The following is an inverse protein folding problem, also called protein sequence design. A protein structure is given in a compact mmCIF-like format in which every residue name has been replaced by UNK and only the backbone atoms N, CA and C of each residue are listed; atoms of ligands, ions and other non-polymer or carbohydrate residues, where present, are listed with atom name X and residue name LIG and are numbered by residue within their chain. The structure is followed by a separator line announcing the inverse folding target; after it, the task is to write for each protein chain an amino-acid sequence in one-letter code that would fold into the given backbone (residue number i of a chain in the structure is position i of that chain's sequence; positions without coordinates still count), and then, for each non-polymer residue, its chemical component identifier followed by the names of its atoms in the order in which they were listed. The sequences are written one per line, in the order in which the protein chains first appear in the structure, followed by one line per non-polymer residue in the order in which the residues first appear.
data_IF_866848074377
#
_entry.id   IF_866848074377
#
_cell.length_a   1.000
_cell.length_b   1.000
_cell.length_c   1.000
_cell.angle_alpha   90.00
_cell.angle_beta   90.00
_cell.angle_gamma   90.00
#
_symmetry.space_group_name_H-M   'P 1'
#
loop_
_entity.id
_entity.type
_entity.pdbx_description
1 polymer ?
#
# COMPACT_ATOMS: atom_id res chain seq x y z
N UNK A 1 12.90 14.24 9.80
CA UNK A 1 13.93 12.81 9.17
C UNK A 1 13.26 12.30 8.19
N UNK A 2 14.12 11.87 7.37
CA UNK A 2 13.63 10.89 6.17
C UNK A 2 12.80 10.00 6.63
N UNK A 3 11.62 10.02 6.36
CA UNK A 3 10.64 8.54 7.43
C UNK A 3 10.76 7.39 6.08
N UNK A 4 11.46 7.79 5.44
CA UNK A 4 11.28 6.75 4.34
C UNK A 4 12.68 5.55 4.13
N UNK A 5 13.64 5.65 5.30
CA UNK A 5 14.83 5.00 5.48
C UNK A 5 14.39 3.65 4.78
N UNK A 6 14.69 2.77 3.92
CA UNK A 6 14.28 1.70 3.36
C UNK A 6 15.00 0.79 4.25
N UNK A 7 16.17 1.31 4.79
CA UNK A 7 17.28 0.29 5.53
C UNK A 7 16.43 0.17 7.31
N UNK A 8 15.65 0.77 7.51
CA UNK A 8 14.95 0.18 8.68
C UNK A 8 14.25 -0.55 8.09
N UNK A 9 13.90 -0.95 7.64
CA UNK A 9 12.18 -2.32 7.20
C UNK A 9 13.24 -2.97 7.34
N UNK A 10 14.52 -3.31 6.55
CA UNK A 10 14.93 -4.63 6.40
C UNK A 10 15.41 -5.11 8.55
N UNK A 11 15.91 -4.13 9.17
CA UNK A 11 16.12 -3.69 10.67
C UNK A 11 14.59 -4.38 11.28
N UNK A 12 13.44 -4.61 10.79
CA UNK A 12 12.47 -5.39 10.91
C UNK A 12 12.01 -6.83 10.57
N UNK A 13 12.76 -7.16 9.19
CA UNK A 13 12.66 -8.25 8.68
C UNK A 13 13.78 -9.14 8.84
N UNK A 14 14.88 -8.96 9.24
CA UNK A 14 16.41 -9.71 9.85
C UNK A 14 15.73 -10.42 11.16
N UNK A 15 15.18 -9.88 12.05
CA UNK A 15 14.80 -10.90 13.19
C UNK A 15 14.05 -12.20 13.09
N UNK A 16 12.87 -11.63 12.10
CA UNK A 16 12.33 -12.68 11.25
C UNK A 16 13.01 -13.85 10.53
N UNK A 17 13.82 -13.27 9.37
CA UNK A 17 14.66 -14.17 8.96
C UNK A 17 15.41 -14.94 9.46
N UNK A 18 16.09 -14.66 10.74
CA UNK A 18 17.07 -15.27 11.39
C UNK A 18 16.26 -16.91 12.30
N UNK A 19 15.41 -16.60 12.06
CA UNK A 19 14.32 -17.74 12.75
C UNK A 19 14.61 -18.87 11.51
N UNK A 20 14.68 -18.90 10.54
CA UNK A 20 14.80 -19.82 10.00
C UNK A 20 15.87 -20.73 9.46
N UNK A 21 15.97 -21.81 9.29
CA UNK A 21 16.93 -22.16 9.23
C UNK A 21 17.97 -22.05 7.81
N UNK A 22 19.49 -22.14 8.10
CA UNK A 22 20.40 -21.75 7.22
C UNK A 22 20.03 -21.87 5.33
N UNK A 23 19.15 -22.75 5.12
CA UNK A 23 19.29 -23.50 3.99
C UNK A 23 18.11 -22.83 2.98
N UNK A 24 16.66 -22.75 4.04
CA UNK A 24 15.82 -21.61 4.18
C UNK A 24 15.94 -19.79 3.67
N UNK A 25 17.11 -19.58 4.38
CA UNK A 25 17.93 -18.42 4.33
C UNK A 25 18.05 -18.16 3.45
N UNK A 26 18.80 -19.16 2.77
CA UNK A 26 20.09 -19.16 1.26
C UNK A 26 18.79 -19.29 0.45
N UNK A 27 17.85 -20.07 0.07
CA UNK A 27 16.99 -19.97 -0.86
C UNK A 27 15.57 -19.01 -1.01
N UNK A 28 15.37 -18.20 0.32
CA UNK A 28 14.70 -17.40 -0.15
C UNK A 28 15.23 -15.83 -0.35
N UNK A 29 16.34 -15.07 -0.10
CA UNK A 29 16.88 -14.48 -0.79
C UNK A 29 17.68 -14.63 -1.81
N UNK A 30 17.69 -15.69 -2.49
CA UNK A 30 18.36 -16.22 -3.73
C UNK A 30 17.36 -16.11 -4.71
N UNK A 31 15.76 -16.16 -3.74
CA UNK A 31 14.55 -15.96 -5.23
C UNK A 31 14.42 -14.33 -4.79
N UNK A 32 14.62 -13.73 -3.71
CA UNK A 32 14.70 -12.43 -3.65
C UNK A 32 15.67 -11.85 -4.59
N UNK A 33 16.74 -12.40 -5.66
CA UNK A 33 17.72 -11.92 -6.73
C UNK A 33 19.09 -11.68 -5.66
N UNK A 34 19.09 -12.53 -4.50
CA UNK A 34 20.97 -12.35 -4.04
C UNK A 34 21.84 -13.06 -4.79
N UNK A 35 22.90 -12.56 -4.81
CA UNK A 35 23.72 -13.16 -5.58
C UNK A 35 24.41 -14.08 -4.46
N UNK A 36 24.42 -15.49 -4.50
CA UNK A 36 24.92 -16.32 -3.39
C UNK A 36 26.45 -16.73 -3.89
N UNK A 37 27.11 -16.49 -4.72
CA UNK A 37 28.11 -16.04 -5.07
C UNK A 37 28.92 -15.41 -3.96
N UNK A 38 28.37 -14.72 -3.54
CA UNK A 38 29.14 -13.29 -2.49
C UNK A 38 29.17 -13.93 -1.38
N UNK A 39 28.44 -15.47 -1.09
CA UNK A 39 27.81 -16.02 0.36
C UNK A 39 29.08 -16.87 0.31
N UNK A 40 29.35 -17.68 -0.86
CA UNK A 40 30.17 -18.45 -1.18
C UNK A 40 31.99 -17.79 -1.18
N UNK A 41 32.45 -16.55 -1.21
CA UNK A 41 33.07 -16.10 -1.24
C UNK A 41 33.17 -15.65 0.03
N UNK A 42 32.44 -15.95 0.92
CA UNK A 42 32.26 -15.22 2.60
C UNK A 42 32.91 -16.50 3.58
N UNK A 43 32.61 -17.96 3.10
CA UNK A 43 32.68 -19.18 3.53
C UNK A 43 31.59 -19.73 3.69
N UNK A 44 30.16 -18.97 3.63
CA UNK A 44 29.36 -19.73 3.49
C UNK A 44 28.72 -20.89 2.63
N UNK A 45 29.31 -21.97 2.45
CA UNK A 45 29.63 -22.86 1.58
C UNK A 45 28.79 -24.22 1.84
N UNK A 46 27.95 -25.29 1.03
CA UNK A 46 27.78 -26.27 1.48
C UNK A 46 28.39 -27.45 2.04
N UNK A 47 30.33 -27.06 2.01
CA UNK A 47 31.41 -27.58 2.75
C UNK A 47 31.90 -27.11 3.96
N UNK A 48 31.94 -26.48 4.74
CA UNK A 48 32.01 -25.78 6.03
C UNK A 48 30.46 -26.41 6.75
N UNK A 49 31.06 -27.69 7.35
CA UNK A 49 29.86 -28.72 8.05
C UNK A 49 29.90 -27.82 9.77
N UNK A 50 30.95 -26.66 9.74
CA UNK A 50 31.14 -26.19 11.18
C UNK A 50 30.20 -25.01 11.52
N UNK A 51 29.28 -25.24 11.90
CA UNK A 51 28.23 -24.28 12.32
C UNK A 51 27.23 -23.05 11.52
N UNK A 52 26.81 -23.68 10.39
CA UNK A 52 26.10 -22.18 10.03
C UNK A 52 25.54 -21.61 10.82
N UNK A 53 25.81 -20.16 11.43
CA UNK A 53 25.26 -19.07 11.90
C UNK A 53 24.31 -18.41 11.18
N UNK A 54 23.09 -18.61 11.43
CA UNK A 54 22.10 -17.54 10.29
C UNK A 54 22.41 -16.29 10.78
N UNK A 55 22.86 -15.78 12.17
CA UNK A 55 23.03 -15.06 12.86
C UNK A 55 23.76 -14.14 12.01
N UNK A 56 24.79 -14.84 11.51
CA UNK A 56 26.09 -14.29 10.68
C UNK A 56 25.78 -14.13 9.71
N UNK A 57 25.05 -15.23 9.00
CA UNK A 57 24.28 -15.40 7.33
C UNK A 57 23.54 -13.81 7.07
N UNK A 58 22.38 -13.88 8.10
CA UNK A 58 21.75 -12.25 8.17
C UNK A 58 22.16 -11.34 8.09
N UNK A 59 23.45 -10.91 9.26
CA UNK A 59 24.25 -10.00 9.14
C UNK A 59 24.52 -9.39 7.74
N UNK A 60 25.68 -10.77 7.10
CA UNK A 60 26.03 -10.27 5.90
C UNK A 60 25.06 -10.01 4.86
N UNK A 61 23.83 -11.51 5.02
CA UNK A 61 22.91 -10.25 3.49
C UNK A 61 22.53 -8.76 4.28
N UNK A 62 22.22 -8.06 5.74
CA UNK A 62 22.25 -6.83 5.71
C UNK A 62 22.92 -6.06 5.41
N UNK A 63 24.47 -6.64 5.30
CA UNK A 63 25.60 -5.41 4.84
C UNK A 63 25.42 -5.58 3.20
N UNK A 64 25.63 -6.34 2.97
CA UNK A 64 25.27 -6.68 1.15
C UNK A 64 24.03 -5.70 0.66
N UNK A 65 23.08 -5.86 1.59
CA UNK A 65 21.55 -5.23 1.38
C UNK A 65 22.16 -3.57 1.69
N UNK A 66 22.64 -2.65 2.53
CA UNK A 66 23.23 -1.69 2.56
C UNK A 66 23.78 -1.20 1.40
N UNK A 67 24.14 -2.06 0.54
CA UNK A 67 24.98 -1.53 -0.75
C UNK A 67 24.02 -1.47 -2.29
N UNK A 68 22.95 -1.40 -1.99
CA UNK A 68 21.93 -2.55 -2.99
C UNK A 68 21.17 -1.22 -3.17
N UNK A 69 21.05 -0.49 -4.46
CA UNK A 69 19.98 0.64 -4.84
C UNK A 69 19.09 0.61 -4.57
N UNK A 70 18.39 1.82 -4.29
CA UNK A 70 16.65 1.68 -2.97
C UNK A 70 15.84 1.07 -3.69
N UNK A 71 15.95 0.97 -5.62
CA UNK A 71 14.75 0.23 -5.66
C UNK A 71 14.82 -1.29 -5.77
N UNK A 72 16.27 -1.51 -5.95
CA UNK A 72 16.69 -3.31 -5.70
C UNK A 72 16.60 -3.44 -4.33
N UNK A 73 16.67 -2.53 -3.16
CA UNK A 73 16.42 -2.89 -2.08
C UNK A 73 15.14 -3.45 -1.26
N UNK A 74 14.29 -2.37 -2.08
CA UNK A 74 12.80 -2.43 -1.95
C UNK A 74 11.94 -4.06 -2.62
N UNK A 75 12.37 -4.06 -3.76
CA UNK A 75 12.21 -5.43 -4.30
C UNK A 75 12.69 -6.67 -3.48
N UNK A 76 14.00 -6.61 -3.45
CA UNK A 76 14.35 -7.56 -2.85
C UNK A 76 13.55 -8.19 -1.40
N UNK A 77 13.50 -6.73 0.01
CA UNK A 77 12.65 -6.92 1.40
C UNK A 77 11.61 -7.43 0.74
N UNK A 78 10.66 -7.24 -0.37
CA UNK A 78 9.31 -7.52 -0.71
C UNK A 78 9.11 -9.11 -1.03
N UNK A 79 10.38 -9.13 -1.62
CA UNK A 79 10.77 -11.05 -2.15
C UNK A 79 10.84 -11.75 -0.96
N UNK A 80 11.98 -11.31 -0.29
CA UNK A 80 12.15 -11.83 0.82
C UNK A 80 10.40 -12.15 2.05
N UNK A 81 10.26 -11.12 1.89
CA UNK A 81 8.66 -11.39 2.91
C UNK A 81 7.86 -12.10 1.96
N UNK A 82 7.49 -12.15 1.01
CA UNK A 82 6.64 -12.75 0.01
C UNK A 82 6.95 -14.14 0.45
N UNK A 83 7.78 -14.73 0.47
CA UNK A 83 8.95 -15.89 0.71
C UNK A 83 8.63 -16.33 2.09
N UNK A 84 8.92 -15.37 3.04
CA UNK A 84 8.90 -15.93 4.41
C UNK A 84 7.06 -15.93 4.93
N UNK A 85 6.17 -15.91 4.42
CA UNK A 85 4.93 -15.98 4.48
C UNK A 85 4.31 -16.85 3.19
N UNK A 86 5.00 -17.48 2.25
CA UNK A 86 4.53 -18.37 1.39
C UNK A 86 4.26 -19.85 2.09
N UNK A 87 2.93 -20.49 1.86
CA UNK A 87 2.90 -21.93 1.83
C UNK A 87 4.44 -23.04 1.98
N UNK A 88 5.48 -22.73 1.33
CA UNK A 88 6.36 -23.36 1.54
C UNK A 88 7.50 -23.66 2.85
N UNK A 89 6.63 -22.47 3.56
CA UNK A 89 7.31 -22.35 4.85
C UNK A 89 6.38 -21.83 5.88
N UNK A 90 4.93 -22.69 5.65
CA UNK A 90 3.83 -22.66 6.35
C UNK A 90 4.11 -23.33 7.89
N UNK A 91 4.31 -24.14 8.45
CA UNK A 91 4.86 -24.98 9.27
C UNK A 91 6.69 -24.89 9.73
N UNK A 92 7.11 -24.21 10.25
CA UNK A 92 8.82 -23.63 11.03
C UNK A 92 8.30 -23.92 12.01
N UNK A 93 9.64 -24.73 12.89
CA UNK A 93 10.32 -25.18 13.99
C UNK A 93 11.79 -24.62 14.22
N UNK A 94 11.39 -23.91 15.57
CA UNK A 94 12.64 -23.16 16.21
C UNK A 94 12.79 -23.14 17.48
N UNK A 95 13.71 -24.20 18.17
CA UNK A 95 13.64 -24.08 19.60
C UNK A 95 12.25 -24.86 20.32
N UNK A 96 11.97 -26.04 19.41
CA UNK A 96 10.57 -26.77 20.13
C UNK A 96 9.02 -25.74 19.87
N UNK A 97 9.33 -24.68 19.27
CA UNK A 97 8.09 -23.93 19.06
C UNK A 97 7.55 -24.06 17.50
N UNK A 98 6.15 -24.42 17.44
CA UNK A 98 5.77 -23.98 15.88
C UNK A 98 5.14 -22.49 15.76
N UNK A 99 5.54 -21.92 14.83
CA UNK A 99 4.84 -20.61 14.91
C UNK A 99 4.15 -20.65 13.64
N UNK A 100 2.80 -20.37 13.70
CA UNK A 100 1.94 -20.15 12.48
C UNK A 100 2.36 -19.32 11.65
N UNK A 101 2.24 -18.89 10.68
CA UNK A 101 2.09 -17.70 9.82
C UNK A 101 1.85 -16.29 10.20
N UNK A 102 0.16 -16.66 10.83
CA UNK A 102 -0.26 -15.43 11.61
C UNK A 102 0.02 -14.58 12.31
N UNK A 103 0.93 -15.18 13.42
CA UNK A 103 1.61 -15.10 14.41
C UNK A 103 3.18 -14.32 14.15
N UNK A 104 3.29 -14.99 13.06
CA UNK A 104 4.57 -14.22 12.26
C UNK A 104 4.67 -13.03 12.02
N UNK A 105 3.42 -12.73 10.83
CA UNK A 105 2.84 -12.05 10.37
C UNK A 105 2.55 -10.53 11.24
N UNK A 106 2.26 -11.19 12.52
CA UNK A 106 1.79 -10.22 13.38
C UNK A 106 3.07 -9.45 14.61
N UNK A 107 3.90 -10.38 14.25
CA UNK A 107 5.11 -10.05 15.30
C UNK A 107 6.15 -8.97 13.84
N UNK A 108 6.16 -8.96 12.99
CA UNK A 108 6.21 -8.54 11.73
C UNK A 108 5.97 -7.04 11.59
N UNK A 109 4.31 -7.39 11.62
CA UNK A 109 3.51 -5.73 11.55
C UNK A 109 4.13 -5.21 12.72
N UNK A 110 4.34 -5.14 13.94
CA UNK A 110 4.76 -4.97 15.44
C UNK A 110 5.76 -4.09 14.83
N UNK A 111 6.97 -4.93 15.02
CA UNK A 111 8.39 -4.34 14.20
C UNK A 111 8.21 -3.01 13.16
N UNK A 112 7.21 -3.21 11.91
CA UNK A 112 7.23 -2.29 11.23
C UNK A 112 6.41 -0.81 11.51
N UNK A 113 5.52 -0.84 12.53
CA UNK A 113 4.59 0.04 12.46
C UNK A 113 5.55 0.69 13.81
N UNK A 114 6.64 0.62 14.23
CA UNK A 114 7.33 1.60 14.89
C UNK A 114 8.29 2.22 13.87
N UNK A 115 8.76 1.50 12.94
CA UNK A 115 9.61 2.32 11.77
C UNK A 115 8.57 2.99 10.91
N UNK A 116 7.40 3.19 11.10
CA UNK A 116 6.66 4.04 9.38
C UNK A 116 6.65 3.54 8.65
N UNK A 117 6.16 1.71 8.75
CA UNK A 117 6.08 0.78 7.47
C UNK A 117 4.80 0.07 8.12
N UNK A 118 4.10 -0.65 7.32
CA UNK A 118 2.97 -1.71 7.28
C UNK A 118 3.37 -3.02 6.11
N UNK A 119 2.78 -3.75 6.62
CA UNK A 119 2.34 -4.92 6.00
C UNK A 119 0.98 -5.13 5.23
N UNK A 120 0.89 -5.03 3.92
CA UNK A 120 -0.18 -4.92 3.15
C UNK A 120 -0.51 -5.84 2.33
N UNK A 121 -1.23 -6.99 1.97
CA UNK A 121 -0.97 -8.24 1.45
C UNK A 121 0.00 -8.74 1.11
N UNK A 122 1.42 -9.25 2.44
CA UNK A 122 2.61 -9.59 2.46
C UNK A 122 3.31 -8.40 1.35
N UNK A 123 3.24 -7.17 1.37
CA UNK A 123 3.93 -5.91 1.06
C UNK A 123 4.20 -5.28 1.69
N UNK A 124 5.54 -4.63 2.09
CA UNK A 124 5.97 -3.47 2.58
C UNK A 124 5.19 -1.89 2.22
N UNK A 125 4.49 -1.33 2.66
CA UNK A 125 4.59 0.35 2.87
C UNK A 125 4.61 1.08 3.36
N UNK A 126 5.36 1.85 3.10
CA UNK A 126 5.30 3.27 4.01
C UNK A 126 4.08 3.70 4.60
N UNK A 127 3.68 3.82 5.63
CA UNK A 127 2.33 4.22 6.66
C UNK A 127 2.01 5.55 5.68
N UNK A 128 3.62 6.26 4.82
CA UNK A 128 2.52 7.62 4.58
C UNK A 128 1.84 6.97 3.54
N UNK A 129 2.10 6.26 2.41
CA UNK A 129 1.13 5.85 1.51
C UNK A 129 -0.28 5.68 1.56
N UNK A 130 0.16 4.66 2.53
CA UNK A 130 -1.81 4.41 2.82
C UNK A 130 -1.41 4.00 4.01
N UNK A 131 -3.18 3.65 4.93
CA UNK A 131 -2.90 3.41 6.55
C UNK A 131 -4.01 2.22 6.42
N UNK A 132 -3.77 0.84 7.22
CA UNK A 132 -4.33 -0.36 7.28
C UNK A 132 -5.39 0.32 7.63
N UNK A 133 -5.78 1.27 8.79
CA UNK A 133 -6.80 1.32 9.72
C UNK A 133 -7.74 2.21 8.50
N UNK A 134 -7.20 2.77 7.68
CA UNK A 134 -8.08 3.82 6.62
C UNK A 134 -8.51 2.75 5.49
N UNK A 135 -8.01 1.77 5.76
CA UNK A 135 -8.23 0.63 4.43
C UNK A 135 -9.08 -0.14 4.57
N UNK A 136 -9.36 -0.93 5.93
CA UNK A 136 -10.44 -1.20 6.46
C UNK A 136 -11.83 -0.71 6.49
N UNK A 137 -12.02 0.39 5.74
CA UNK A 137 -13.01 1.31 5.64
C UNK A 137 -13.52 1.08 4.49
N UNK A 138 -12.40 0.93 3.58
CA UNK A 138 -13.12 1.01 2.08
C UNK A 138 -13.77 0.31 1.32
N UNK A 139 -14.46 0.29 0.34
CA UNK A 139 -15.16 -0.99 -0.16
C UNK A 139 -14.30 -1.71 -0.79
N UNK A 140 -14.44 -3.64 -0.84
CA UNK A 140 -12.99 -4.06 -1.40
C UNK A 140 -12.59 -3.92 -2.92
N UNK A 141 -13.70 -3.43 -3.85
CA UNK A 141 -13.25 -3.09 -5.18
C UNK A 141 -11.58 -2.23 -4.97
N UNK A 142 -12.31 -1.59 -4.39
CA UNK A 142 -11.73 0.17 -4.46
C UNK A 142 -10.41 -0.16 -3.96
N UNK A 143 -10.41 -0.77 -2.74
CA UNK A 143 -9.11 -1.21 -1.87
C UNK A 143 -8.29 -2.09 -2.21
N UNK A 144 -8.75 -2.78 -3.34
CA UNK A 144 -7.60 -3.52 -4.03
C UNK A 144 -6.93 -2.82 -5.11
N UNK A 145 -7.82 -1.74 -6.01
CA UNK A 145 -6.94 -1.03 -6.74
C UNK A 145 -6.28 -0.23 -5.61
N UNK A 146 -6.56 0.92 -4.86
CA UNK A 146 -5.58 1.73 -4.13
C UNK A 146 -4.31 0.63 -3.46
N UNK A 147 -4.66 -0.52 -2.99
CA UNK A 147 -3.14 -1.76 -2.94
C UNK A 147 -2.46 -1.42 -3.58
N UNK A 148 -3.03 -1.93 -5.32
CA UNK A 148 -2.11 -1.87 -6.03
C UNK A 148 -1.66 -0.65 -6.79
N UNK A 149 -2.42 0.73 -6.44
CA UNK A 149 -1.63 1.93 -6.45
C UNK A 149 -0.47 2.39 -5.80
N UNK A 150 -0.21 1.95 -4.70
CA UNK A 150 0.33 2.02 -3.30
C UNK A 150 1.85 1.30 -4.01
N UNK A 151 0.96 0.11 -4.58
CA UNK A 151 2.41 -0.89 -4.90
C UNK A 151 3.03 -0.43 -6.21
N UNK A 152 2.43 -0.17 -6.78
CA UNK A 152 3.13 0.38 -8.26
C UNK A 152 3.68 1.98 -7.99
N UNK A 153 3.33 3.00 -6.96
CA UNK A 153 4.03 3.94 -6.45
C UNK A 153 5.18 3.67 -5.89
N UNK A 154 5.33 2.55 -5.11
CA UNK A 154 6.32 1.96 -4.44
C UNK A 154 7.38 1.34 -5.38
N UNK A 155 7.08 0.93 -6.45
CA UNK A 155 7.50 0.18 -7.24
C UNK A 155 8.42 1.21 -8.15
N UNK A 156 7.92 2.49 -8.28
CA UNK A 156 8.67 3.36 -9.35
C UNK A 156 7.82 3.13 -10.58
N UNK A 157 7.00 2.49 -11.06
CA UNK A 157 5.74 2.40 -11.70
C UNK A 157 4.58 3.52 -11.76
N UNK A 158 4.93 4.93 -11.65
CA UNK A 158 4.75 5.68 -11.22
C UNK A 158 2.86 5.85 -12.58
N UNK A 159 3.13 5.64 -13.64
CA UNK A 159 2.22 5.89 -14.68
C UNK A 159 1.22 4.50 -14.33
N UNK A 160 1.16 3.49 -13.94
CA UNK A 160 0.45 2.30 -13.22
C UNK A 160 -0.36 2.52 -12.19
N UNK A 161 0.94 3.65 -10.76
CA UNK A 161 0.27 3.86 -9.85
C UNK A 161 -1.29 4.98 -9.83
N UNK A 162 -0.84 5.82 -11.14
CA UNK A 162 -1.82 7.03 -11.43
C UNK A 162 -3.16 6.26 -11.70
N UNK A 163 -2.96 5.26 -12.41
CA UNK A 163 -3.90 4.34 -13.11
C UNK A 163 -4.39 3.40 -12.22
N UNK A 164 -4.32 3.10 -11.03
CA UNK A 164 -4.90 2.02 -10.41
C UNK A 164 -5.74 3.27 -8.98
N UNK A 165 -4.74 4.15 -8.75
CA UNK A 165 -5.82 5.45 -8.05
C UNK A 165 -7.11 5.83 -8.76
N UNK A 166 -7.18 6.20 -9.60
CA UNK A 166 -7.95 6.53 -10.45
C UNK A 166 -9.61 5.08 -10.35
N UNK A 167 -8.97 4.08 -11.14
CA UNK A 167 -9.72 3.16 -11.09
C UNK A 167 -10.52 2.61 -9.66
N UNK A 168 -9.66 2.96 -8.89
CA UNK A 168 -10.67 2.39 -7.61
C UNK A 168 -11.75 3.73 -7.21
N UNK A 169 -11.37 5.09 -7.73
CA UNK A 169 -12.96 6.18 -7.41
C UNK A 169 -13.65 5.72 -8.18
N UNK A 170 -13.10 5.23 -9.70
CA UNK A 170 -14.17 4.66 -10.43
C UNK A 170 -14.80 3.58 -10.31
N UNK A 171 -14.23 2.52 -9.76
CA UNK A 171 -14.88 1.52 -9.33
C UNK A 171 -16.45 1.36 -8.18
N UNK A 172 -15.73 2.26 -7.32
CA UNK A 172 -17.24 2.69 -6.57
C UNK A 172 -18.20 3.61 -6.87
N UNK A 173 -17.77 4.44 -7.64
CA UNK A 173 -18.92 5.40 -8.87
C UNK A 173 -20.02 3.94 -9.44
N UNK A 174 -18.93 3.39 -10.31
CA UNK A 174 -20.02 2.22 -11.30
C UNK A 174 -20.69 1.18 -9.97
N UNK A 175 -20.22 1.28 -8.49
CA UNK A 175 -21.11 0.71 -7.69
C UNK A 175 -22.21 1.16 -7.73
N UNK A 176 -22.42 2.47 -7.49
CA UNK A 176 -23.13 3.34 -6.56
C UNK A 176 -24.24 3.77 -7.46
N UNK A 177 -23.82 3.19 -8.60
CA UNK A 177 -24.48 3.40 -10.11
C UNK A 177 -25.72 2.74 -10.24
N UNK A 178 -25.23 1.79 -10.06
CA UNK A 178 -26.23 0.34 -9.55
C UNK A 178 -26.98 -0.01 -8.83
N UNK A 179 -26.53 0.37 -7.68
CA UNK A 179 -26.97 0.35 -6.22
C UNK A 179 -27.78 1.15 -6.36
N UNK A 180 -27.76 2.82 -6.48
CA UNK A 180 -28.86 3.62 -6.28
C UNK A 180 -29.64 4.07 -7.55
N UNK A 181 -29.33 2.67 -8.41
CA UNK A 181 -30.34 2.86 -9.67
C UNK A 181 -30.25 4.09 -10.41
N UNK A 182 -28.94 5.14 -10.80
CA UNK A 182 -28.63 5.88 -11.61
C UNK A 182 -28.82 5.68 -12.30
N UNK A 183 -29.25 4.65 -13.72
CA UNK A 183 -29.00 4.53 -14.92
C UNK A 183 -27.44 4.05 -14.91
N UNK A 184 -27.45 3.52 -16.43
CA UNK A 184 -25.79 3.15 -17.22
C UNK A 184 -24.76 4.60 -16.68
N UNK A 185 -23.19 4.28 -16.24
CA UNK A 185 -22.41 5.67 -16.15
C UNK A 185 -22.04 6.34 -17.41
N UNK A 186 -22.57 7.51 -17.40
CA UNK A 186 -22.26 8.35 -18.65
C UNK A 186 -21.16 8.94 -18.32
N UNK A 187 -20.45 8.33 -19.33
CA UNK A 187 -18.50 8.02 -19.53
C UNK A 187 -18.44 9.60 -20.06
N UNK A 188 -19.32 10.03 -21.23
CA UNK A 188 -19.40 11.66 -22.42
C UNK A 188 -19.16 12.35 -21.04
N UNK A 189 -19.92 12.62 -19.80
CA UNK A 189 -19.54 13.80 -18.89
C UNK A 189 -18.36 13.10 -18.17
N UNK A 190 -18.16 14.65 -17.28
CA UNK A 190 -16.38 14.85 -16.68
C UNK A 190 -16.44 14.13 -15.50
N UNK A 191 -15.39 13.20 -15.39
CA UNK A 191 -15.12 12.49 -14.44
C UNK A 191 -15.75 13.21 -12.60
N UNK A 192 -15.42 14.92 -12.74
CA UNK A 192 -16.13 15.49 -12.02
C UNK A 192 -17.61 15.25 -11.47
N UNK A 193 -18.30 14.97 -13.04
CA UNK A 193 -19.35 15.32 -12.33
C UNK A 193 -20.19 13.61 -11.93
N UNK A 194 -19.69 12.30 -12.78
CA UNK A 194 -19.74 11.35 -12.17
C UNK A 194 -19.25 11.12 -10.70
N UNK A 195 -18.36 12.04 -10.45
CA UNK A 195 -17.96 11.63 -8.74
C UNK A 195 -19.08 12.32 -7.73
N UNK A 196 -19.28 13.77 -8.23
CA UNK A 196 -20.83 14.45 -7.78
C UNK A 196 -21.83 13.65 -8.12
N UNK A 197 -22.06 13.59 -8.80
CA UNK A 197 -23.38 12.43 -8.56
C UNK A 197 -23.29 11.30 -8.16
N UNK A 198 -22.32 10.75 -7.85
CA UNK A 198 -22.34 9.30 -7.25
C UNK A 198 -22.15 9.71 -5.24
N UNK A 199 -21.82 10.79 -5.30
CA UNK A 199 -21.59 11.75 -4.05
C UNK A 199 -23.17 12.00 -3.05
N UNK A 200 -23.49 12.69 -3.85
CA UNK A 200 -25.19 13.22 -3.75
C UNK A 200 -26.06 11.88 -3.71
N UNK A 201 -25.90 10.99 -4.56
CA UNK A 201 -26.48 9.39 -4.65
C UNK A 201 -26.47 8.71 -3.12
N UNK A 202 -24.79 8.90 -2.50
CA UNK A 202 -24.94 8.21 -1.53
C UNK A 202 -26.13 8.99 -0.10
N UNK A 203 -26.06 10.02 -0.30
CA UNK A 203 -26.26 10.52 1.07
C UNK A 203 -25.25 11.36 1.65
N UNK A 204 -23.95 11.10 1.44
CA UNK A 204 -22.92 11.83 2.17
C UNK A 204 -22.93 13.12 2.91
N UNK A 205 -23.81 14.34 2.10
CA UNK A 205 -23.77 15.24 2.28
C UNK A 205 -24.40 15.32 3.43
N UNK A 206 -25.58 14.80 3.65
CA UNK A 206 -26.98 15.18 4.72
C UNK A 206 -26.06 14.20 5.86
N UNK A 207 -25.28 13.12 5.99
CA UNK A 207 -25.05 12.78 6.87
C UNK A 207 -24.29 13.31 7.58
N UNK A 208 -23.04 13.89 6.78
CA UNK A 208 -22.26 14.97 7.36
C UNK A 208 -22.85 15.85 8.34
N UNK A 209 -23.81 16.70 7.95
CA UNK A 209 -24.52 17.69 8.26
C UNK A 209 -25.37 17.43 9.41
N UNK A 210 -25.64 16.22 9.67
CA UNK A 210 -26.61 15.94 10.62
C UNK A 210 -25.59 15.06 11.80
N UNK A 211 -24.24 14.83 11.52
CA UNK A 211 -23.13 14.37 12.52
C UNK A 211 -22.86 15.96 13.16
N UNK A 212 -22.82 16.75 12.13
CA UNK A 212 -22.04 18.36 12.79
C UNK A 212 -23.46 18.92 13.22
N UNK A 213 -24.93 18.51 12.86
CA UNK A 213 -25.47 18.88 13.86
C UNK A 213 -25.54 18.54 15.46
N UNK A 214 -25.72 17.60 15.39
CA UNK A 214 -25.12 16.42 16.80
C UNK A 214 -24.03 17.24 17.60
N UNK A 215 -23.09 17.56 17.39
CA UNK A 215 -21.93 18.29 17.63
C UNK A 215 -22.20 19.81 17.95
N UNK A 216 -23.67 20.31 17.74
CA UNK A 216 -23.75 21.55 18.04
C UNK A 216 -22.98 22.65 17.16
N UNK A 217 -22.30 22.23 15.94
CA UNK A 217 -22.15 23.31 15.05
C UNK A 217 -23.33 24.48 14.25
N UNK A 218 -23.09 25.59 14.18
CA UNK A 218 -24.15 26.39 13.67
C UNK A 218 -24.64 26.39 12.46
N UNK A 219 -25.41 25.96 11.93
CA UNK A 219 -26.11 25.96 10.29
C UNK A 219 -25.18 26.42 9.99
N UNK A 220 -25.55 28.02 9.73
CA UNK A 220 -24.58 28.67 9.30
C UNK A 220 -22.95 27.92 9.02
N UNK A 221 -22.29 27.68 9.32
CA UNK A 221 -20.76 27.60 9.49
C UNK A 221 -20.91 25.68 8.68
N UNK A 222 -21.89 24.90 8.92
CA UNK A 222 -22.69 23.68 8.15
C UNK A 222 -22.51 23.72 7.00
N UNK A 223 -23.69 24.49 6.48
CA UNK A 223 -23.73 25.02 5.17
C UNK A 223 -22.15 25.61 4.60
N UNK A 224 -21.71 26.37 4.47
CA UNK A 224 -20.43 26.78 4.31
C UNK A 224 -19.13 25.66 4.61
N UNK A 225 -19.01 24.94 5.25
CA UNK A 225 -17.94 23.51 5.13
C UNK A 225 -18.60 22.82 4.15
N UNK A 226 -20.12 22.70 3.62
CA UNK A 226 -20.88 21.53 3.11
C UNK A 226 -20.13 22.06 2.05
N UNK A 227 -20.23 23.59 1.09
CA UNK A 227 -20.13 23.88 -0.14
C UNK A 227 -18.71 23.88 -0.38
N UNK A 228 -17.35 23.92 0.60
CA UNK A 228 -16.35 23.76 0.75
C UNK A 228 -15.97 22.35 0.23
N UNK A 229 -16.44 21.48 1.11
CA UNK A 229 -16.12 20.06 0.96
C UNK A 229 -16.76 19.60 -0.55
N UNK A 230 -17.85 19.88 -1.21
CA UNK A 230 -18.18 19.50 -2.79
C UNK A 230 -17.74 20.29 -3.06
N UNK A 231 -16.94 21.25 -3.48
CA UNK A 231 -16.14 22.11 -4.02
C UNK A 231 -14.82 21.47 -3.71
N UNK A 232 -14.03 21.37 -3.04
CA UNK A 232 -12.55 20.51 -2.85
C UNK A 232 -12.51 19.06 -3.62
N UNK A 233 -13.71 18.47 -3.40
CA UNK A 233 -13.74 16.89 -4.01
C UNK A 233 -14.04 17.32 -5.22
N UNK A 234 -14.83 17.90 -6.09
CA UNK A 234 -14.71 18.79 -7.12
C UNK A 234 -13.58 18.97 -8.10
N UNK A 235 -12.95 19.57 -7.25
CA UNK A 235 -11.37 19.81 -7.41
C UNK A 235 -10.81 18.66 -7.70
N UNK A 236 -10.39 18.10 -6.51
CA UNK A 236 -9.98 16.62 -6.44
C UNK A 236 -9.94 15.79 -7.36
N UNK A 237 -11.30 15.68 -8.06
CA UNK A 237 -11.74 14.66 -9.43
C UNK A 237 -11.18 15.23 -10.53
N UNK A 238 -11.29 16.46 -10.94
CA UNK A 238 -10.45 17.40 -12.02
C UNK A 238 -8.94 16.57 -12.17
N UNK A 239 -8.48 17.15 -10.67
CA UNK A 239 -6.77 16.89 -11.11
C UNK A 239 -6.52 15.24 -11.11
N UNK A 240 -7.10 14.77 -10.43
CA UNK A 240 -7.11 13.42 -10.45
C UNK A 240 -7.04 12.95 -12.31
N UNK A 241 -8.47 12.76 -12.71
CA UNK A 241 -8.37 13.15 -14.18
C UNK A 241 -7.49 13.51 -14.79
N UNK A 242 -6.90 15.04 -15.03
CA UNK A 242 -6.06 15.79 -15.79
C UNK A 242 -4.88 14.72 -15.47
N UNK A 243 -4.31 14.46 -14.13
CA UNK A 243 -2.95 13.95 -13.88
C UNK A 243 -2.98 12.12 -14.66
N UNK A 244 -4.14 11.66 -14.67
CA UNK A 244 -4.49 10.41 -15.37
C UNK A 244 -4.13 10.81 -17.12
N UNK A 245 -4.86 12.02 -17.38
CA UNK A 245 -4.56 12.14 -18.80
C UNK A 245 -3.05 12.09 -19.54
N UNK A 246 -2.54 13.10 -18.58
CA UNK A 246 -1.31 13.50 -18.95
C UNK A 246 -0.09 12.81 -18.34
N UNK A 247 -0.43 12.08 -17.70
CA UNK A 247 1.35 11.70 -16.71
C UNK A 247 0.67 9.90 -16.81
N UNK A 248 -0.62 9.08 -17.31
CA UNK A 248 -0.26 7.63 -17.84
C UNK A 248 -0.22 7.70 -19.03
N UNK A 249 0.49 6.76 -19.60
CA UNK A 249 0.34 6.40 -20.87
C UNK A 249 0.61 4.79 -21.18
N UNK A 250 0.41 4.15 -21.86
CA UNK A 250 0.80 3.15 -22.56
C UNK A 250 1.85 2.84 -22.61
N UNK A 251 3.05 3.54 -22.80
CA UNK A 251 4.35 3.87 -23.80
C UNK A 251 5.23 4.11 -22.58
N UNK A 252 4.78 4.64 -21.72
CA UNK A 252 6.05 5.16 -20.76
C UNK A 252 6.36 6.67 -20.82
N UNK A 253 6.10 7.16 -21.90
CA UNK A 253 7.26 8.53 -22.55
C UNK A 253 6.82 9.92 -21.72
N UNK A 254 5.89 9.68 -20.95
CA UNK A 254 5.42 10.98 -20.30
C UNK A 254 6.40 11.32 -19.16
N UNK A 255 6.63 12.53 -18.98
CA UNK A 255 7.51 12.64 -17.45
C UNK A 255 6.06 12.76 -16.27
N UNK A 256 6.35 11.78 -15.27
CA UNK A 256 5.65 11.40 -13.99
C UNK A 256 6.48 12.32 -13.13
N UNK A 257 5.62 12.91 -12.48
CA UNK A 257 5.64 13.69 -10.92
C UNK A 257 5.56 12.62 -9.90
N UNK A 258 6.34 12.46 -8.80
CA UNK A 258 5.92 11.26 -7.87
C UNK A 258 5.41 11.97 -6.74
N UNK A 259 5.81 13.07 -6.85
CA UNK A 259 4.73 13.87 -5.28
C UNK A 259 3.08 13.89 -5.94
N UNK A 260 3.28 14.30 -7.06
CA UNK A 260 1.85 14.11 -7.08
C UNK A 260 1.25 13.33 -7.70
N UNK A 261 1.59 12.18 -7.81
CA UNK A 261 1.18 10.42 -8.04
C UNK A 261 0.97 9.94 -6.44
N UNK A 262 1.30 10.46 -5.69
CA UNK A 262 1.47 10.44 -3.85
C UNK A 262 -0.07 10.62 -3.74
N UNK A 263 -0.30 12.35 -4.36
CA UNK A 263 -0.81 12.93 -3.91
C UNK A 263 -2.55 12.39 -4.55
N UNK A 264 -2.42 11.73 -5.92
CA UNK A 264 -3.57 11.31 -6.41
C UNK A 264 -4.05 10.01 -6.17
N UNK A 265 -3.16 9.29 -5.25
CA UNK A 265 -3.53 8.13 -4.11
C UNK A 265 -4.15 8.79 -2.74
N UNK A 266 -3.79 10.03 -2.25
CA UNK A 266 -4.58 10.46 -0.97
C UNK A 266 -5.67 10.74 -1.68
N UNK A 267 -5.89 11.68 -2.33
CA UNK A 267 -7.65 12.30 -2.93
C UNK A 267 -8.22 11.08 -3.40
N UNK A 268 -7.59 9.95 -4.32
CA UNK A 268 -8.48 8.72 -4.64
C UNK A 268 -9.17 8.08 -2.96
N UNK A 269 -8.36 7.91 -2.19
CA UNK A 269 -8.42 7.28 -0.63
C UNK A 269 -9.72 8.08 -0.20
N UNK A 270 -9.29 9.65 0.06
CA UNK A 270 -10.31 10.23 0.55
C UNK A 270 -11.46 10.10 0.09
N UNK A 271 -11.88 10.42 -1.39
CA UNK A 271 -12.99 10.09 -2.51
C UNK A 271 -13.29 8.74 -2.53
N UNK A 272 -12.64 8.31 -2.15
CA UNK A 272 -13.38 6.49 -1.86
C UNK A 272 -14.28 6.09 -0.68
N UNK A 273 -13.71 6.68 0.36
CA UNK A 273 -13.82 6.75 1.96
C UNK A 273 -15.51 7.35 2.41
N UNK A 274 -15.61 8.63 1.36
CA UNK A 274 -16.67 9.19 1.26
C UNK A 274 -18.46 8.62 0.46
N UNK A 275 -17.42 7.45 -0.45
CA UNK A 275 -18.45 7.26 -1.52
C UNK A 275 -18.73 5.56 -0.85
N UNK A 276 -17.76 4.85 0.25
CA UNK A 276 -18.11 3.56 0.91
C UNK A 276 -19.17 3.59 1.70
N UNK A 277 -20.07 4.84 1.86
CA UNK A 277 -21.29 5.12 2.88
C UNK A 277 -20.86 4.56 4.03
N UNK A 278 -19.58 4.85 4.49
CA UNK A 278 -19.45 4.62 6.37
C UNK A 278 -19.88 5.91 7.07
N UNK A 279 -20.07 6.92 6.69
CA UNK A 279 -20.98 7.81 7.23
C UNK A 279 -22.55 7.52 7.59
N UNK A 280 -22.81 7.11 8.54
CA UNK A 280 -23.82 6.29 8.93
C UNK A 280 -24.54 7.32 9.61
N UNK A 281 -25.80 7.11 9.19
CA UNK A 281 -27.40 8.24 10.25
C UNK A 281 -28.03 7.53 11.45
#
# INVERSE_FOLDING_TARGET
MNNNDINSAWAAVAPILRKFDFYDIKDIVGLAGFDLEILKGLGFDANNWGNPNTSQLVSEIGDCFLSFADETKLRFLNTVIEEIFSDRYRVFSYGNEIEEPEGRKERLQYCLDRLGWQLIDNKILPIEVLDRSDLEELEPSAREELIKAATKFRDGDLNEAILSAYAAVESVIARVYRDKSLGEVDYSKSFQHRCKKALEATGVYTAIDGQLTDIEWKEGDIKVFRANLEGSLKQAAYVLQLLRNNMSNAHGSKPVIKPLVFDSIKWSQIIVRLLSEKYDA
#
